data_IF_417259430911
#
_entry.id   IF_417259430911
#
_cell.length_a   1.000
_cell.length_b   1.000
_cell.length_c   1.000
_cell.angle_alpha   90.00
_cell.angle_beta   90.00
_cell.angle_gamma   90.00
#
_symmetry.space_group_name_H-M   'P 1'
#
loop_
_entity.id
_entity.type
_entity.pdbx_description
1 polymer ?
#
# COMPACT_ATOMS: atom_id res chain seq x y z
N UNK A 1 -28.00 21.41 -26.87
CA UNK A 1 -28.42 20.61 -27.03
C UNK A 1 -27.65 19.50 -27.81
N UNK A 2 -27.09 18.30 -27.47
CA UNK A 2 -27.13 16.99 -27.99
C UNK A 2 -25.67 16.51 -28.87
N UNK A 3 -24.85 15.76 -28.23
CA UNK A 3 -23.66 15.29 -28.48
C UNK A 3 -24.38 13.87 -29.42
N UNK A 4 -23.62 13.82 -30.68
CA UNK A 4 -24.04 12.21 -31.33
C UNK A 4 -22.87 11.37 -31.25
N UNK A 5 -22.97 10.56 -30.88
CA UNK A 5 -22.25 9.00 -30.42
C UNK A 5 -22.49 8.43 -32.16
N UNK A 6 -21.50 7.65 -32.26
CA UNK A 6 -21.06 7.18 -33.10
C UNK A 6 -20.41 5.67 -32.74
N UNK A 7 -20.88 4.71 -33.00
CA UNK A 7 -20.28 3.46 -32.33
C UNK A 7 -19.57 2.79 -32.96
N UNK A 8 -18.54 1.99 -31.95
CA UNK A 8 -17.65 1.16 -32.07
C UNK A 8 -18.06 0.41 -33.43
N UNK A 9 -16.51 0.41 -34.51
CA UNK A 9 -16.42 -1.14 -35.34
C UNK A 9 -15.24 -1.87 -34.60
N UNK A 10 -15.48 -3.15 -34.58
CA UNK A 10 -14.61 -3.84 -34.23
C UNK A 10 -14.48 -4.54 -35.35
N UNK A 11 -12.93 -4.66 -36.15
CA UNK A 11 -12.74 -5.21 -36.84
C UNK A 11 -11.21 -5.96 -37.04
N UNK A 12 -11.52 -7.07 -36.88
CA UNK A 12 -9.95 -8.13 -36.94
C UNK A 12 -8.44 -7.23 -37.86
N UNK A 13 -7.80 -6.94 -36.91
CA UNK A 13 -6.35 -6.29 -37.21
C UNK A 13 -6.10 -8.01 -36.02
N UNK A 14 -5.30 -8.94 -36.11
CA UNK A 14 -4.79 -9.52 -35.62
C UNK A 14 -3.23 -9.14 -34.93
N UNK A 15 -2.85 -8.07 -34.28
CA UNK A 15 -1.87 -7.69 -34.12
C UNK A 15 -1.05 -8.64 -32.78
N UNK A 16 -0.21 -9.31 -34.02
CA UNK A 16 0.94 -10.17 -33.00
C UNK A 16 0.92 -9.98 -31.44
N UNK A 17 0.49 -11.54 -31.39
CA UNK A 17 0.72 -11.44 -29.90
C UNK A 17 2.37 -11.87 -30.26
N UNK A 18 3.28 -11.19 -29.88
CA UNK A 18 4.71 -11.00 -29.49
C UNK A 18 4.25 -11.24 -28.37
N UNK A 19 3.87 -12.76 -27.73
CA UNK A 19 4.20 -13.24 -26.95
C UNK A 19 5.82 -13.71 -26.88
N UNK A 20 6.69 -12.80 -26.33
CA UNK A 20 7.76 -12.75 -25.76
C UNK A 20 8.10 -14.24 -25.06
N UNK A 21 7.82 -15.36 -25.65
CA UNK A 21 8.54 -16.48 -25.34
C UNK A 21 9.74 -16.37 -24.63
N UNK A 22 10.11 -15.91 -23.60
CA UNK A 22 10.95 -16.02 -22.50
C UNK A 22 11.64 -17.72 -22.69
N UNK A 23 12.66 -17.50 -23.29
CA UNK A 23 13.45 -19.14 -23.45
C UNK A 23 13.24 -19.68 -21.62
N UNK A 24 12.64 -20.73 -21.96
CA UNK A 24 12.64 -21.89 -20.81
C UNK A 24 13.88 -22.08 -20.44
N UNK A 25 14.72 -21.35 -20.50
CA UNK A 25 16.32 -21.48 -20.19
C UNK A 25 17.03 -20.08 -19.61
N UNK A 26 16.16 -19.45 -18.95
CA UNK A 26 16.59 -18.74 -18.11
C UNK A 26 15.89 -19.43 -17.03
N UNK A 27 14.61 -20.12 -16.96
CA UNK A 27 14.36 -20.65 -16.00
C UNK A 27 14.84 -22.55 -15.69
N UNK A 28 15.68 -22.71 -16.52
CA UNK A 28 16.78 -23.66 -16.70
C UNK A 28 16.03 -24.93 -15.86
N UNK A 29 16.15 -25.64 -17.00
CA UNK A 29 15.97 -27.23 -17.24
C UNK A 29 17.59 -28.18 -16.02
N UNK A 30 17.12 -28.84 -15.56
CA UNK A 30 18.11 -29.91 -15.14
C UNK A 30 18.35 -30.34 -13.43
N UNK A 31 18.05 -31.00 -12.69
CA UNK A 31 18.01 -31.75 -11.71
C UNK A 31 19.28 -30.84 -10.39
N UNK A 32 19.02 -29.81 -10.28
CA UNK A 32 19.32 -29.06 -9.28
C UNK A 32 17.95 -28.45 -8.38
N UNK A 33 17.91 -28.85 -7.46
CA UNK A 33 16.48 -27.63 -7.18
C UNK A 33 17.11 -26.55 -6.77
N UNK A 34 17.51 -25.81 -7.35
CA UNK A 34 17.90 -24.32 -7.48
C UNK A 34 16.91 -23.80 -6.29
N UNK A 35 17.08 -23.06 -5.53
CA UNK A 35 16.15 -22.23 -4.28
C UNK A 35 16.03 -20.66 -4.97
N UNK A 36 14.65 -20.46 -4.20
CA UNK A 36 14.06 -19.01 -5.03
C UNK A 36 15.54 -17.90 -4.79
N UNK A 37 16.20 -18.07 -3.52
CA UNK A 37 16.75 -16.75 -3.24
C UNK A 37 18.55 -17.12 -4.56
N UNK A 38 18.36 -18.34 -5.00
CA UNK A 38 19.72 -18.28 -6.03
C UNK A 38 18.83 -17.92 -7.51
N UNK A 39 17.82 -18.35 -7.68
CA UNK A 39 17.22 -17.95 -9.28
C UNK A 39 17.01 -16.30 -8.77
N UNK A 40 16.77 -15.84 -7.67
CA UNK A 40 16.70 -13.96 -7.50
C UNK A 40 18.15 -13.95 -7.66
N UNK A 41 19.46 -14.05 -7.16
CA UNK A 41 20.62 -13.73 -6.79
C UNK A 41 21.41 -13.80 -8.22
N UNK A 42 20.59 -14.35 -9.26
CA UNK A 42 21.15 -14.53 -10.66
C UNK A 42 20.24 -13.63 -11.47
N UNK A 43 18.87 -13.57 -11.87
CA UNK A 43 17.79 -13.05 -12.43
C UNK A 43 17.83 -11.59 -12.01
N UNK A 44 17.33 -11.22 -10.51
CA UNK A 44 17.01 -9.92 -10.37
C UNK A 44 18.02 -8.74 -10.43
N UNK A 45 19.40 -8.85 -10.73
CA UNK A 45 20.40 -7.82 -11.09
C UNK A 45 20.06 -7.43 -12.37
N UNK A 46 20.05 -8.97 -13.29
CA UNK A 46 20.10 -8.58 -14.46
C UNK A 46 18.69 -7.71 -15.04
N UNK A 47 17.69 -8.19 -14.73
CA UNK A 47 16.63 -7.20 -14.85
C UNK A 47 16.64 -5.94 -14.17
N UNK A 48 16.63 -5.95 -13.20
CA UNK A 48 17.40 -4.46 -12.49
C UNK A 48 18.50 -3.49 -13.42
N UNK A 49 19.49 -4.49 -13.69
CA UNK A 49 20.35 -3.28 -15.03
C UNK A 49 19.52 -2.93 -16.19
N UNK A 50 19.07 -3.88 -16.78
CA UNK A 50 18.12 -3.39 -18.20
C UNK A 50 17.20 -2.54 -17.67
N UNK A 51 16.71 -2.46 -16.65
CA UNK A 51 14.99 -1.47 -16.28
C UNK A 51 13.81 -2.31 -16.85
N UNK A 52 14.41 -3.84 -16.84
CA UNK A 52 12.72 -4.30 -17.42
C UNK A 52 11.41 -5.14 -16.58
N UNK A 53 11.02 -4.03 -16.29
CA UNK A 53 9.65 -3.64 -15.02
C UNK A 53 8.85 -4.98 -15.72
N UNK A 54 8.37 -5.39 -16.72
CA UNK A 54 7.78 -6.13 -17.11
C UNK A 54 8.28 -8.17 -16.66
N UNK A 55 9.78 -8.00 -16.70
CA UNK A 55 10.41 -8.94 -15.86
C UNK A 55 10.42 -9.27 -14.40
N UNK A 56 10.70 -7.73 -13.86
CA UNK A 56 10.55 -7.83 -12.36
C UNK A 56 9.35 -8.10 -11.79
N UNK A 57 8.22 -7.38 -12.79
CA UNK A 57 6.74 -7.93 -12.13
C UNK A 57 6.39 -9.08 -12.40
N UNK A 58 6.60 -10.07 -13.37
CA UNK A 58 6.83 -11.61 -13.30
C UNK A 58 7.10 -12.57 -12.44
N UNK A 59 8.33 -12.08 -12.12
CA UNK A 59 8.92 -12.74 -10.87
C UNK A 59 7.93 -12.47 -10.03
N UNK A 60 7.13 -11.63 -9.40
CA UNK A 60 6.31 -11.80 -7.82
C UNK A 60 5.07 -12.17 -8.25
N UNK A 61 4.75 -13.12 -9.54
CA UNK A 61 3.55 -14.08 -9.83
C UNK A 61 4.16 -15.62 -10.01
N UNK A 62 5.73 -15.43 -10.23
CA UNK A 62 6.33 -16.77 -10.44
C UNK A 62 7.18 -17.80 -9.28
N UNK A 63 7.29 -16.48 -8.17
CA UNK A 63 8.42 -17.21 -6.98
C UNK A 63 7.26 -16.97 -5.87
N UNK A 64 7.03 -17.93 -4.90
CA UNK A 64 6.34 -18.00 -4.06
C UNK A 64 7.01 -17.11 -2.87
N UNK A 65 8.64 -16.70 -2.36
CA UNK A 65 9.05 -15.90 -1.78
C UNK A 65 10.40 -15.59 -2.58
N UNK A 66 10.18 -13.75 -2.22
CA UNK A 66 11.07 -13.42 -3.13
C UNK A 66 12.21 -12.56 -1.47
N UNK A 67 13.39 -12.80 -1.07
CA UNK A 67 13.91 -12.03 -0.19
C UNK A 67 14.15 -10.66 -0.47
N UNK A 68 13.92 -10.47 0.78
CA UNK A 68 13.71 -8.50 0.66
C UNK A 68 14.46 -7.89 0.18
N UNK A 69 15.59 -8.22 0.41
CA UNK A 69 17.01 -7.40 -0.25
C UNK A 69 16.57 -7.17 -1.71
N UNK A 70 16.21 -8.49 -2.96
CA UNK A 70 15.82 -8.30 -3.37
C UNK A 70 14.22 -7.35 -4.57
N UNK A 71 13.61 -7.91 -3.30
CA UNK A 71 12.47 -6.76 -3.51
C UNK A 71 12.82 -5.24 -3.21
N UNK A 72 13.21 -4.93 -1.91
CA UNK A 72 13.77 -3.94 -2.64
C UNK A 72 14.40 -3.26 -3.64
N UNK A 73 15.41 -3.89 -4.37
CA UNK A 73 15.97 -3.66 -5.71
C UNK A 73 15.09 -3.23 -6.61
N UNK A 74 13.70 -4.37 -6.74
CA UNK A 74 13.30 -4.05 -7.46
C UNK A 74 12.18 -3.01 -7.52
N UNK A 75 11.55 -3.08 -6.36
CA UNK A 75 10.48 -1.80 -6.05
C UNK A 75 11.75 -0.27 -6.49
N UNK A 76 13.04 -0.07 -5.65
CA UNK A 76 13.77 0.98 -6.34
C UNK A 76 13.88 0.65 -7.84
N UNK A 77 14.20 -0.03 -8.68
CA UNK A 77 14.22 -0.10 -9.80
C UNK A 77 13.11 0.59 -10.83
N UNK A 78 12.17 -0.28 -10.42
CA UNK A 78 10.76 0.00 -10.93
C UNK A 78 10.27 1.66 -10.51
N UNK A 79 10.38 1.89 -9.44
CA UNK A 79 10.11 3.60 -9.07
C UNK A 79 11.49 4.62 -10.14
N UNK A 80 12.16 4.39 -10.13
CA UNK A 80 12.90 4.78 -11.14
C UNK A 80 12.84 4.68 -13.02
N UNK A 81 11.54 4.31 -13.29
CA UNK A 81 11.47 2.94 -14.26
C UNK A 81 10.13 4.29 -15.18
N UNK A 82 10.20 4.39 -16.35
CA UNK A 82 9.28 4.75 -17.18
C UNK A 82 8.50 4.25 -17.72
N UNK A 83 8.13 3.16 -17.73
CA UNK A 83 7.77 1.58 -18.32
C UNK A 83 6.18 2.11 -17.99
N UNK A 84 5.34 1.77 -19.11
CA UNK A 84 4.04 1.57 -19.08
C UNK A 84 3.33 0.75 -18.31
N UNK A 85 3.98 -0.17 -17.75
CA UNK A 85 3.39 -1.41 -16.36
C UNK A 85 3.86 -0.90 -15.20
N UNK A 86 4.37 0.26 -15.00
CA UNK A 86 4.77 0.47 -13.80
C UNK A 86 3.79 0.48 -12.45
N UNK A 87 3.27 1.33 -12.86
CA UNK A 87 2.08 1.12 -11.58
C UNK A 87 1.71 -0.18 -11.30
N UNK A 88 1.24 -0.82 -11.88
CA UNK A 88 0.92 -2.45 -11.75
C UNK A 88 1.81 -3.07 -11.15
N UNK A 89 3.50 -3.22 -11.66
CA UNK A 89 4.56 -3.43 -11.13
C UNK A 89 4.38 -2.92 -9.80
N UNK A 90 4.33 -1.69 -9.42
CA UNK A 90 4.66 -1.58 -8.25
C UNK A 90 3.66 -2.00 -7.20
N UNK A 91 2.68 -2.04 -7.74
CA UNK A 91 1.16 -2.71 -7.10
C UNK A 91 1.55 -4.21 -6.34
N UNK A 92 1.65 -4.74 -7.40
CA UNK A 92 2.31 -5.94 -7.39
C UNK A 92 3.24 -6.25 -6.40
N UNK A 93 4.69 -5.69 -6.35
CA UNK A 93 5.37 -5.48 -5.91
C UNK A 93 5.22 -5.41 -4.13
N UNK A 94 4.28 -4.16 -4.26
CA UNK A 94 4.24 -3.93 -2.78
C UNK A 94 2.81 -5.14 -1.61
N UNK A 95 2.63 -5.56 -2.77
CA UNK A 95 1.82 -6.88 -2.09
C UNK A 95 2.75 -8.16 -2.01
N UNK A 96 3.88 -8.14 -1.93
CA UNK A 96 4.83 -9.09 -1.80
C UNK A 96 5.24 -9.38 -0.22
N UNK A 97 4.70 -10.30 0.57
CA UNK A 97 4.86 -10.41 1.82
C UNK A 97 6.09 -10.17 2.38
N UNK A 98 7.17 -9.64 3.52
CA UNK A 98 8.35 -9.23 3.89
C UNK A 98 7.92 -9.31 5.46
N UNK A 99 9.33 -9.91 5.79
CA UNK A 99 9.43 -9.18 7.57
C UNK A 99 9.53 -7.90 7.60
N UNK A 100 8.84 -7.11 8.50
CA UNK A 100 9.10 -5.64 8.59
C UNK A 100 10.25 -5.28 8.64
N UNK A 101 11.00 -5.99 9.79
CA UNK A 101 12.62 -5.70 10.31
C UNK A 101 13.52 -6.13 9.04
N UNK A 102 13.76 -7.11 8.35
CA UNK A 102 14.48 -6.92 7.10
C UNK A 102 14.53 -6.18 6.31
N UNK A 103 12.96 -5.99 5.89
CA UNK A 103 13.05 -4.84 4.93
C UNK A 103 13.03 -3.71 5.53
N UNK A 104 13.39 -3.34 7.02
CA UNK A 104 13.95 -1.89 7.42
C UNK A 104 15.26 -1.62 7.31
N UNK A 105 16.12 -3.22 7.43
CA UNK A 105 17.06 -3.19 7.74
C UNK A 105 18.13 -3.13 6.15
N UNK A 106 17.13 -3.60 4.80
CA UNK A 106 17.54 -3.66 3.75
C UNK A 106 17.40 -1.98 3.21
N UNK A 107 16.30 -1.59 3.30
CA UNK A 107 16.26 -0.05 2.84
C UNK A 107 16.95 0.87 3.50
N UNK A 108 17.65 0.77 4.74
CA UNK A 108 18.53 1.51 5.69
C UNK A 108 19.55 1.41 4.95
N UNK A 109 20.13 0.91 4.32
CA UNK A 109 21.13 0.46 3.36
C UNK A 109 21.36 1.27 1.87
N UNK A 110 20.02 1.85 1.65
CA UNK A 110 19.90 2.48 0.35
C UNK A 110 20.12 3.72 0.65
N UNK A 111 20.26 4.73 -0.06
CA UNK A 111 20.10 6.24 -0.59
C UNK A 111 19.03 6.46 -0.58
N UNK A 112 19.61 7.85 0.43
CA UNK A 112 18.17 8.46 1.01
C UNK A 112 17.15 9.19 0.30
N UNK A 113 17.99 9.56 -1.48
CA UNK A 113 16.55 9.86 -2.06
C UNK A 113 15.89 8.80 -2.36
N UNK A 114 16.32 7.57 -2.66
CA UNK A 114 15.23 6.56 -3.33
C UNK A 114 14.37 6.02 -2.43
N UNK A 115 14.87 5.82 -1.19
CA UNK A 115 13.56 5.26 -0.36
C UNK A 115 12.90 6.77 0.17
N UNK A 116 13.00 8.16 0.04
CA UNK A 116 12.25 9.04 0.14
C UNK A 116 11.17 9.43 -1.16
N UNK A 117 11.88 8.80 -2.46
CA UNK A 117 10.96 8.54 -3.42
C UNK A 117 9.84 7.67 -3.35
N UNK A 118 10.21 6.29 -2.52
CA UNK A 118 9.81 5.34 -2.22
C UNK A 118 8.47 5.65 -1.55
N UNK A 119 8.85 6.46 -0.35
CA UNK A 119 7.61 7.23 0.69
C UNK A 119 6.73 8.09 -0.02
N UNK A 120 7.51 9.28 -0.86
CA UNK A 120 6.54 10.55 -1.87
C UNK A 120 5.38 9.25 -2.29
N UNK A 121 5.53 7.98 -2.94
CA UNK A 121 5.02 7.41 -3.95
C UNK A 121 3.96 6.55 -2.73
N UNK A 122 4.12 6.06 -2.12
CA UNK A 122 3.45 4.92 -1.15
C UNK A 122 2.40 5.86 -0.14
N UNK A 123 2.83 7.64 0.16
CA UNK A 123 1.89 8.60 0.44
C UNK A 123 0.77 9.10 -0.60
N UNK A 124 1.26 9.51 -1.64
CA UNK A 124 0.52 9.61 -2.76
C UNK A 124 -0.47 8.05 -3.20
N UNK A 125 -0.05 7.12 -3.15
CA UNK A 125 -1.36 5.79 -3.22
C UNK A 125 -1.87 6.19 -2.26
N UNK A 126 -1.74 6.17 -0.92
CA UNK A 126 -3.05 6.46 0.25
C UNK A 126 -3.80 7.14 0.31
N UNK A 127 -3.33 8.60 -0.63
CA UNK A 127 -4.31 9.25 -0.87
C UNK A 127 -5.33 9.06 -1.99
N UNK A 128 -4.91 8.18 -2.83
CA UNK A 128 -5.93 7.84 -4.20
C UNK A 128 -6.16 6.36 -4.20
N UNK A 129 -5.84 5.34 -3.06
CA UNK A 129 -6.19 3.73 -3.32
C UNK A 129 -7.37 3.83 -2.70
N UNK A 130 -8.30 2.58 -2.80
CA UNK A 130 -9.43 2.17 -2.24
C UNK A 130 -9.22 1.79 -0.78
N UNK A 131 -9.68 0.87 0.07
CA UNK A 131 -9.93 0.57 1.35
C UNK A 131 -8.77 -0.42 0.91
N UNK A 132 -9.13 -1.53 0.30
CA UNK A 132 -7.92 -2.60 0.75
C UNK A 132 -7.02 -2.80 0.25
N UNK A 133 -6.05 -2.02 0.22
CA UNK A 133 -4.92 -1.75 0.01
C UNK A 133 -3.99 -0.59 0.95
N UNK A 134 -5.10 0.44 2.29
CA UNK A 134 -4.56 1.14 2.56
C UNK A 134 -3.29 0.33 3.83
N UNK A 135 -3.89 -1.10 4.53
CA UNK A 135 -2.97 -1.43 5.72
C UNK A 135 -1.62 -2.25 5.01
N UNK A 136 -1.72 -2.37 3.95
CA UNK A 136 -0.24 -2.82 2.95
C UNK A 136 0.54 -1.19 2.96
N UNK A 137 -0.30 -0.09 2.58
CA UNK A 137 0.75 0.60 2.21
C UNK A 137 0.57 1.49 3.82
N UNK A 138 0.12 1.23 4.93
CA UNK A 138 0.56 2.18 5.95
C UNK A 138 1.96 1.31 6.58
N UNK A 139 1.97 -0.50 6.50
CA UNK A 139 3.02 -0.70 6.77
C UNK A 139 4.02 -0.83 6.12
N UNK A 140 4.02 -0.13 4.43
CA UNK A 140 5.26 -0.12 3.79
C UNK A 140 5.73 1.16 4.57
N UNK A 141 4.68 2.51 4.73
CA UNK A 141 5.23 3.76 5.38
C UNK A 141 5.68 3.62 6.40
N UNK A 142 5.10 2.86 7.44
CA UNK A 142 5.89 2.65 8.88
C UNK A 142 7.64 2.25 8.77
N UNK A 143 7.56 1.02 7.36
CA UNK A 143 9.08 0.45 7.14
C UNK A 143 9.54 1.49 6.79
N UNK A 144 9.69 2.57 5.63
CA UNK A 144 10.39 3.44 5.44
C UNK A 144 10.23 4.74 6.34
N UNK A 145 9.69 4.89 6.79
CA UNK A 145 10.19 6.28 7.84
C UNK A 145 10.81 5.80 8.73
N UNK A 146 11.14 4.18 9.38
CA UNK A 146 11.50 3.72 10.56
C UNK A 146 13.33 3.15 9.61
N UNK A 147 12.98 3.24 8.93
CA UNK A 147 14.47 3.00 8.23
C UNK A 147 15.41 4.36 7.77
N UNK A 148 14.72 5.24 7.67
CA UNK A 148 15.25 6.61 7.52
C UNK A 148 14.97 7.70 8.47
N UNK A 149 14.73 7.56 9.58
CA UNK A 149 13.95 8.42 10.70
C UNK A 149 15.33 9.59 10.94
N UNK A 150 16.64 8.94 11.13
CA UNK A 150 18.13 9.30 11.71
C UNK A 150 17.94 10.46 10.20
N UNK A 151 18.49 9.44 9.55
CA UNK A 151 19.02 10.40 8.04
C UNK A 151 18.20 11.70 7.64
N UNK A 152 16.82 11.28 7.84
CA UNK A 152 15.68 12.73 7.69
C UNK A 152 16.06 13.71 8.35
N UNK A 153 15.81 13.34 9.54
CA UNK A 153 16.08 14.33 10.87
C UNK A 153 17.16 15.12 10.66
N UNK A 154 18.78 14.48 9.93
CA UNK A 154 19.82 14.86 9.84
C UNK A 154 19.50 15.68 8.47
N UNK A 155 18.62 15.72 7.51
CA UNK A 155 18.76 16.23 6.32
C UNK A 155 18.13 17.51 6.02
N UNK A 156 19.30 18.61 5.81
CA UNK A 156 18.73 19.85 5.72
C UNK A 156 17.80 20.24 4.35
N UNK A 157 17.36 19.06 3.82
CA UNK A 157 16.07 19.09 2.92
C UNK A 157 14.69 19.28 2.88
N UNK A 158 14.34 20.11 2.49
CA UNK A 158 12.99 20.73 2.31
C UNK A 158 12.08 19.61 2.13
N UNK A 159 12.48 18.89 1.34
CA UNK A 159 11.69 17.95 0.47
C UNK A 159 10.93 16.77 1.47
N UNK A 160 12.54 16.51 2.36
CA UNK A 160 12.10 15.82 3.56
C UNK A 160 11.19 15.58 4.76
N UNK A 161 11.49 16.75 5.07
CA UNK A 161 10.59 18.07 6.14
C UNK A 161 9.31 17.53 5.53
N UNK A 162 9.03 18.18 4.47
CA UNK A 162 7.69 18.71 3.63
C UNK A 162 6.88 16.80 3.92
N UNK A 163 7.68 15.67 3.29
CA UNK A 163 6.98 14.44 4.01
C UNK A 163 7.07 13.88 4.85
N UNK A 164 7.25 14.23 5.94
CA UNK A 164 7.57 13.55 7.32
C UNK A 164 6.54 14.90 7.76
N UNK A 165 6.18 15.99 7.46
CA UNK A 165 4.87 16.68 8.18
C UNK A 165 3.97 15.99 7.43
N UNK A 166 3.57 15.89 6.13
CA UNK A 166 2.09 15.09 5.50
C UNK A 166 1.94 13.64 5.97
N UNK A 167 3.13 12.96 6.33
CA UNK A 167 2.77 11.62 6.87
C UNK A 167 2.51 12.10 8.44
N UNK A 168 3.02 12.74 8.82
CA UNK A 168 2.81 13.22 10.29
C UNK A 168 1.07 14.07 10.71
N UNK A 169 0.56 14.67 9.52
CA UNK A 169 -0.58 15.17 9.60
C UNK A 169 -1.76 14.23 9.18
N UNK A 170 -1.07 13.18 8.13
CA UNK A 170 -2.34 11.52 7.44
C UNK A 170 -2.35 10.93 9.16
N UNK A 171 -1.41 10.71 10.07
CA UNK A 171 -1.72 10.11 10.84
C UNK A 171 -2.23 10.67 12.12
N UNK A 172 -2.42 11.78 12.06
CA UNK A 172 -3.57 12.16 13.02
C UNK A 172 -4.79 12.75 12.60
N UNK A 173 -5.08 12.73 11.59
CA UNK A 173 -6.23 12.40 11.19
C UNK A 173 -6.82 11.24 11.28
N UNK A 174 -5.90 10.06 10.93
CA UNK A 174 -6.32 8.78 11.36
C UNK A 174 -6.68 8.63 12.69
N UNK A 175 -5.80 9.15 13.45
CA UNK A 175 -6.17 9.04 14.89
C UNK A 175 -7.56 9.55 15.82
N UNK A 176 -7.60 10.70 15.29
CA UNK A 176 -8.97 11.64 14.92
C UNK A 176 -10.33 10.79 14.79
N UNK A 177 -9.92 10.65 13.64
CA UNK A 177 -11.25 9.27 12.91
C UNK A 177 -11.54 8.25 13.26
N UNK A 178 -10.25 8.20 14.37
CA UNK A 178 -10.36 6.43 15.36
C UNK A 178 -11.30 6.21 16.14
N UNK A 179 -10.91 7.66 16.97
CA UNK A 179 -11.35 8.22 18.05
C UNK A 179 -13.08 8.42 17.68
N UNK A 180 -13.80 9.63 16.94
CA UNK A 180 -14.72 9.44 16.28
C UNK A 180 -15.56 8.54 16.49
N UNK A 181 -15.36 7.71 15.75
CA UNK A 181 -15.88 5.94 15.39
C UNK A 181 -16.00 5.28 16.98
N UNK A 182 -14.82 5.35 17.64
CA UNK A 182 -15.06 4.82 18.92
C UNK A 182 -16.08 5.55 19.86
N UNK A 183 -16.16 7.05 19.83
CA UNK A 183 -17.84 7.74 20.37
C UNK A 183 -18.71 7.86 19.59
N UNK A 184 -19.29 7.34 18.46
CA UNK A 184 -20.27 7.03 17.81
C UNK A 184 -20.94 5.58 18.17
N UNK A 185 -19.67 4.36 18.26
CA UNK A 185 -19.93 3.21 18.67
C UNK A 185 -20.26 3.22 20.33
N UNK A 186 -19.87 3.90 21.13
CA UNK A 186 -20.29 3.91 22.54
C UNK A 186 -21.81 4.85 22.82
N UNK A 187 -22.01 5.65 21.83
CA UNK A 187 -23.51 6.03 21.66
C UNK A 187 -24.53 5.25 21.60
N UNK A 188 -23.84 4.61 20.45
CA UNK A 188 -24.96 3.31 19.33
C UNK A 188 -25.06 2.05 20.59
N UNK A 189 -23.81 2.18 21.51
CA UNK A 189 -24.29 1.24 22.17
C UNK A 189 -25.28 1.19 23.52
N UNK A 190 -24.96 2.46 23.84
CA UNK A 190 -25.94 3.16 24.93
C UNK A 190 -27.42 3.37 24.57
N UNK A 191 -27.43 3.72 22.90
CA UNK A 191 -29.02 3.67 22.31
C UNK A 191 -29.29 1.77 22.91
N UNK A 192 -28.62 1.53 22.16
CA UNK A 192 -28.98 -0.45 21.89
C UNK A 192 -29.09 -0.67 24.11
N UNK A 193 -28.14 -0.43 24.89
CA UNK A 193 -28.93 -0.91 26.08
C UNK A 193 -30.00 0.05 26.79
N UNK A 194 -30.65 1.29 26.55
CA UNK A 194 -31.82 1.83 26.63
C UNK A 194 -32.78 1.06 25.97
N UNK A 195 -32.32 0.66 24.86
CA UNK A 195 -33.59 -0.91 23.97
C UNK A 195 -34.03 -2.02 24.99
N UNK A 196 -32.63 -2.70 25.29
CA UNK A 196 -32.81 -3.63 25.68
C UNK A 196 -33.71 -3.27 27.05
N UNK A 197 -33.05 -2.60 27.98
CA UNK A 197 -34.30 -1.81 29.10
C UNK A 197 -34.26 -0.33 29.30
N UNK A 198 -35.41 -0.41 28.96
CA UNK A 198 -36.34 1.34 28.88
C UNK A 198 -36.78 1.87 30.52
N UNK A 199 -35.47 2.67 30.79
CA UNK A 199 -35.91 3.57 32.08
C UNK A 199 -37.54 3.43 32.30
N UNK A 200 -37.60 3.54 33.38
CA UNK A 200 -38.76 3.13 33.72
C UNK A 200 -39.29 4.59 34.00
N UNK A 201 -40.54 5.26 33.32
CA UNK A 201 -41.13 6.37 33.02
C UNK A 201 -41.11 6.89 34.44
N UNK A 202 -40.52 7.98 34.78
CA UNK A 202 -40.42 8.86 36.14
C UNK A 202 -41.74 9.11 36.58
N UNK A 203 -41.49 8.01 37.90
CA UNK A 203 -43.31 8.41 38.48
C UNK A 203 -43.83 10.25 38.31
N UNK A 204 -44.90 9.97 37.61
CA UNK A 204 -45.34 11.16 37.49
C UNK A 204 -46.26 11.15 39.11
N UNK A 205 -45.08 12.22 39.90
CA UNK A 205 -45.79 12.95 41.07
C UNK A 205 -46.84 13.64 40.93
N UNK A 206 -47.75 13.46 40.28
CA UNK A 206 -49.03 14.37 40.28
C UNK A 206 -49.50 14.53 41.61
N UNK A 207 -49.08 15.13 42.43
CA UNK A 207 -49.77 15.86 43.33
C UNK A 207 -50.91 16.78 43.31
N UNK A 208 -51.63 15.71 43.42
CA UNK A 208 -52.94 16.19 43.08
C UNK A 208 -53.72 16.87 45.05
N UNK A 209 -53.42 18.12 44.76
CA UNK A 209 -53.43 18.97 45.82
C UNK A 209 -54.71 19.15 45.57
N UNK A 210 -56.43 18.66 45.86
CA UNK A 210 -57.14 18.80 46.04
C UNK A 210 -57.26 19.84 47.47
N UNK A 211 -57.61 21.11 47.01
CA UNK A 211 -58.43 22.14 47.74
C UNK A 211 -59.99 22.33 47.36
N UNK A 212 -60.67 22.03 48.36
CA UNK A 212 -62.09 22.46 48.02
C UNK A 212 -62.29 23.34 49.49
N UNK A 213 -62.89 24.48 48.57
CA UNK A 213 -63.11 25.39 49.78
C UNK A 213 -63.64 25.32 50.99
#
# INVERSE_FOLDING_TARGET
>A
MSVPVEVVSWDDGVADTNTISYDSDLLGSTANIETEEAICARVVPELCARSDVAGLRQLTTVLSEIPERFLADMLLTTLGSTSPVREEALDDMLRVPYTPAVMTSELRRRHLSDVTRLAGYVTKRLQTTEAAMEPVLLEWLTVVVDSQSTSWALSDGEEAWELLHAIGEWRNKQEVQARDLLCLQREMDQLAALRKDPPSPPAADYAVETLYL
#
